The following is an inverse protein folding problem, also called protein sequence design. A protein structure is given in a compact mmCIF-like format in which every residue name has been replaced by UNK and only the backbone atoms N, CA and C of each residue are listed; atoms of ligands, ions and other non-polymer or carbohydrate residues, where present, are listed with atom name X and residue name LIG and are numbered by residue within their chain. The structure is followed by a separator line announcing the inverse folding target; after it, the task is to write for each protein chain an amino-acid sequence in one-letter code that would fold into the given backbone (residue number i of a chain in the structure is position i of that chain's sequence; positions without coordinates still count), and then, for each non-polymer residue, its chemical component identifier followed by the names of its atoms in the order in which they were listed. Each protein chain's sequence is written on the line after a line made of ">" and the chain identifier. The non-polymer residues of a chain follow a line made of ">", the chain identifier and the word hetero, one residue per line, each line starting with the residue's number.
data_IF_954972830152
#
_entry.id   IF_954972830152
#
_cell.length_a   1.000
_cell.length_b   1.000
_cell.length_c   1.000
_cell.angle_alpha   90.00
_cell.angle_beta   90.00
_cell.angle_gamma   90.00
#
_symmetry.space_group_name_H-M   'P 1'
#
loop_
_entity.id
_entity.type
_entity.pdbx_description
1 polymer ?
#
# COMPACT_ATOMS: atom_id res chain seq x y z
N UNK A 1 -16.18 25.03 -14.38
CA UNK A 1 -14.44 24.52 -14.76
C UNK A 1 -13.44 24.77 -13.62
N UNK A 2 -12.74 23.74 -14.09
CA UNK A 2 -11.79 23.97 -12.78
C UNK A 2 -10.58 24.53 -13.71
N UNK A 3 -10.16 25.38 -13.00
CA UNK A 3 -8.69 26.24 -14.11
C UNK A 3 -7.60 25.14 -14.05
N UNK A 4 -6.82 25.68 -14.98
CA UNK A 4 -6.24 24.42 -15.43
C UNK A 4 -4.71 24.89 -15.87
N UNK A 5 -4.08 25.14 -15.44
CA UNK A 5 -2.54 25.18 -15.80
C UNK A 5 -2.02 24.71 -17.37
N UNK A 6 -1.44 25.35 -18.55
CA UNK A 6 -0.69 24.78 -19.50
C UNK A 6 0.68 23.56 -19.57
N UNK A 7 1.07 23.51 -18.63
CA UNK A 7 2.04 22.92 -17.73
C UNK A 7 1.82 22.10 -16.89
N UNK A 8 1.76 21.23 -16.64
CA UNK A 8 1.97 20.11 -15.11
C UNK A 8 3.17 20.08 -14.40
N UNK A 9 2.65 20.21 -13.26
CA UNK A 9 3.56 20.35 -11.85
C UNK A 9 3.87 19.35 -11.78
N UNK A 10 5.30 19.59 -11.72
CA UNK A 10 6.25 18.34 -10.80
C UNK A 10 5.79 18.19 -9.51
N UNK A 11 5.80 16.56 -8.75
CA UNK A 11 5.06 16.32 -8.02
C UNK A 11 6.55 15.62 -7.09
N UNK A 12 7.84 16.04 -7.16
CA UNK A 12 8.64 15.70 -6.72
C UNK A 12 9.11 17.35 -5.82
N UNK A 13 9.74 17.11 -4.66
CA UNK A 13 10.03 18.31 -4.20
C UNK A 13 9.04 19.50 -4.46
N UNK A 14 7.90 19.47 -4.55
CA UNK A 14 7.35 20.77 -4.60
C UNK A 14 6.06 20.52 -3.50
N UNK A 15 6.43 21.22 -2.46
CA UNK A 15 6.06 21.57 -1.09
C UNK A 15 4.85 21.89 -0.98
N UNK A 16 4.34 23.10 -2.24
CA UNK A 16 2.91 23.94 -2.46
C UNK A 16 2.35 22.86 -3.14
N UNK A 17 2.69 21.78 -3.89
CA UNK A 17 0.90 20.80 -4.58
C UNK A 17 0.40 20.39 -3.62
N UNK A 18 0.44 20.10 -2.67
CA UNK A 18 -0.72 18.92 -1.85
C UNK A 18 -1.47 20.44 -0.80
N UNK A 19 -0.76 21.34 -0.54
CA UNK A 19 -1.27 22.99 0.12
C UNK A 19 -2.17 23.19 -0.80
N UNK A 20 -1.96 22.90 -1.92
CA UNK A 20 -2.76 23.26 -3.06
C UNK A 20 -3.99 22.44 -3.15
N UNK A 21 -3.94 21.33 -3.35
CA UNK A 21 -4.83 20.49 -3.94
C UNK A 21 -5.65 20.69 -2.49
N UNK A 22 -5.85 20.26 -1.24
CA UNK A 22 -6.26 20.03 0.31
C UNK A 22 -6.46 21.24 0.79
N UNK A 23 -7.35 22.45 -0.02
CA UNK A 23 -6.76 23.98 0.75
C UNK A 23 -7.77 23.91 2.25
N UNK A 24 -9.25 22.36 2.01
CA UNK A 24 -9.88 22.60 3.78
C UNK A 24 -8.83 21.88 4.90
N UNK A 25 -7.90 20.40 4.37
CA UNK A 25 -6.57 20.06 5.01
C UNK A 25 -5.78 21.26 5.68
N UNK A 26 -5.53 22.27 4.82
CA UNK A 26 -4.32 23.13 4.88
C UNK A 26 -4.73 24.36 4.53
N UNK A 27 -5.76 25.41 5.91
CA UNK A 27 -6.75 26.36 5.34
C UNK A 27 -5.54 27.45 5.35
N UNK A 28 -4.47 27.16 6.03
CA UNK A 28 -3.43 28.32 5.98
C UNK A 28 -2.20 28.51 5.14
N UNK A 29 -1.95 27.22 4.45
CA UNK A 29 -1.25 27.18 3.18
C UNK A 29 0.15 26.67 4.06
N UNK A 30 0.41 26.22 5.32
CA UNK A 30 1.29 25.88 5.82
C UNK A 30 1.43 24.38 6.37
N UNK A 31 2.40 23.87 6.62
CA UNK A 31 2.70 22.32 7.46
C UNK A 31 2.80 21.71 5.64
N UNK A 32 3.23 21.98 5.09
CA UNK A 32 3.80 21.99 3.62
C UNK A 32 4.88 19.74 3.76
N UNK A 33 4.36 18.82 3.23
CA UNK A 33 5.19 18.12 3.31
C UNK A 33 6.14 18.13 2.25
N UNK A 34 7.88 17.30 2.36
CA UNK A 34 8.98 18.03 2.03
C UNK A 34 9.23 19.57 2.14
N UNK A 35 8.81 20.12 3.07
CA UNK A 35 9.06 21.44 3.08
C UNK A 35 10.58 21.41 3.34
N UNK A 36 11.94 22.10 2.36
CA UNK A 36 13.12 22.17 2.60
C UNK A 36 13.43 23.21 3.31
N UNK A 37 12.14 24.38 4.12
CA UNK A 37 12.98 25.00 5.23
C UNK A 37 12.78 24.81 6.69
N UNK A 38 12.26 23.75 6.58
CA UNK A 38 12.03 22.55 8.28
C UNK A 38 13.06 22.95 8.91
N UNK A 39 13.66 23.07 9.76
CA UNK A 39 14.88 23.18 10.52
C UNK A 39 15.44 21.09 10.36
N UNK A 40 14.55 20.51 11.13
CA UNK A 40 14.40 18.98 10.94
C UNK A 40 13.58 18.05 9.68
N UNK A 41 14.55 17.79 8.99
CA UNK A 41 13.95 16.93 7.27
C UNK A 41 13.36 15.99 8.01
N UNK A 42 11.83 16.13 7.63
CA UNK A 42 10.65 14.83 7.38
C UNK A 42 10.32 14.01 6.86
N UNK A 43 10.78 12.67 6.23
CA UNK A 43 10.62 11.67 5.71
C UNK A 43 9.11 12.02 4.97
N UNK A 44 8.67 11.62 3.39
CA UNK A 44 7.33 12.33 3.21
C UNK A 44 6.57 10.40 4.25
N UNK A 45 6.81 10.11 4.03
CA UNK A 45 5.90 8.85 4.73
C UNK A 45 6.07 9.07 6.47
N UNK A 46 6.82 9.40 7.27
CA UNK A 46 6.20 9.89 8.50
C UNK A 46 5.71 11.21 8.56
N UNK A 47 6.12 12.24 7.65
CA UNK A 47 4.74 13.17 7.86
C UNK A 47 3.47 12.47 7.48
N UNK A 48 3.31 12.01 6.64
CA UNK A 48 2.13 11.09 6.29
C UNK A 48 1.50 10.58 7.16
N UNK A 49 2.15 9.48 7.98
CA UNK A 49 1.83 8.86 9.48
C UNK A 49 0.95 9.89 10.29
N UNK A 50 2.07 11.24 10.33
CA UNK A 50 1.57 12.12 11.59
C UNK A 50 0.34 12.55 11.12
N UNK A 51 0.24 13.17 9.98
CA UNK A 51 -1.06 13.87 9.09
C UNK A 51 -2.14 12.81 9.79
N UNK A 52 -2.38 11.68 9.29
CA UNK A 52 -3.44 10.40 9.31
C UNK A 52 -3.21 9.86 10.80
N UNK A 53 -2.68 10.79 12.07
CA UNK A 53 -2.74 10.63 13.07
C UNK A 53 -2.86 12.06 13.67
N UNK A 54 -3.15 12.45 12.50
CA UNK A 54 -3.38 14.08 13.47
C UNK A 54 -4.91 14.20 14.20
N UNK A 55 -4.99 14.83 15.60
CA UNK A 55 -5.54 15.25 16.59
C UNK A 55 -7.04 15.05 16.41
N UNK A 56 -7.32 15.93 15.38
CA UNK A 56 -9.00 16.10 14.91
C UNK A 56 -9.15 15.75 13.89
N UNK A 57 -8.55 14.01 13.41
CA UNK A 57 -8.81 13.35 12.20
C UNK A 57 -9.17 13.84 10.76
N UNK A 58 -9.13 15.00 11.18
CA UNK A 58 -9.54 15.90 9.26
C UNK A 58 -8.81 15.03 8.43
N UNK A 59 -7.49 14.63 8.53
CA UNK A 59 -6.68 13.96 7.51
C UNK A 59 -7.12 12.65 7.17
N UNK A 60 -7.38 11.76 8.41
CA UNK A 60 -8.13 10.57 7.70
C UNK A 60 -9.68 10.09 7.51
N UNK A 61 -10.30 11.15 7.22
CA UNK A 61 -11.70 11.24 7.23
C UNK A 61 -11.87 11.44 5.71
N UNK A 62 -10.96 12.12 4.90
CA UNK A 62 -10.95 13.26 4.27
C UNK A 62 -11.50 12.00 2.96
N UNK A 63 -12.11 12.01 2.00
CA UNK A 63 -12.54 10.81 0.88
C UNK A 63 -11.54 10.79 0.15
N UNK A 64 -10.84 11.50 -0.44
CA UNK A 64 -9.59 11.35 -0.88
C UNK A 64 -8.07 11.46 -0.83
N UNK A 65 -7.94 11.83 0.52
CA UNK A 65 -6.02 12.16 0.89
C UNK A 65 -5.16 11.20 0.79
N UNK A 66 -5.99 9.75 1.45
CA UNK A 66 -5.24 8.85 1.75
C UNK A 66 -5.01 7.94 0.29
N UNK A 67 -5.80 8.66 -0.37
CA UNK A 67 -5.32 7.55 -1.77
C UNK A 67 -4.72 8.09 -2.48
N UNK A 68 -4.82 9.67 -2.68
CA UNK A 68 -3.56 10.35 -3.41
C UNK A 68 -2.46 10.38 -2.86
N UNK A 69 -2.38 10.44 -1.53
CA UNK A 69 -0.36 10.11 -1.09
C UNK A 69 -0.23 8.44 -1.22
N UNK A 70 -1.36 7.47 -1.24
CA UNK A 70 -1.43 6.33 -1.57
C UNK A 70 -0.09 6.06 -3.02
N UNK A 71 -1.04 6.38 -4.04
CA UNK A 71 -0.47 6.56 -5.38
C UNK A 71 0.40 7.31 -5.55
N UNK A 72 0.38 8.33 -4.87
CA UNK A 72 2.03 8.99 -4.53
C UNK A 72 3.35 8.16 -4.20
N UNK A 73 2.93 7.05 -3.30
CA UNK A 73 3.79 6.30 -2.61
C UNK A 73 3.80 5.24 -3.90
N UNK A 74 2.78 4.85 -4.19
CA UNK A 74 3.34 4.15 -5.03
C UNK A 74 4.34 4.36 -6.65
N UNK A 75 3.56 5.31 -7.29
CA UNK A 75 4.15 6.11 -7.88
C UNK A 75 5.67 6.22 -8.10
N UNK A 76 6.46 6.91 -6.80
CA UNK A 76 7.50 7.07 -5.92
C UNK A 76 8.42 5.85 -6.37
N UNK A 77 7.83 4.97 -5.49
CA UNK A 77 8.29 3.00 -5.76
C UNK A 77 8.33 3.04 -6.94
N UNK A 78 7.35 2.95 -8.02
CA UNK A 78 7.76 2.73 -9.28
C UNK A 78 9.05 3.28 -10.24
N UNK A 79 9.01 4.53 -10.05
CA UNK A 79 10.14 5.70 -10.97
C UNK A 79 10.99 5.27 -10.32
N UNK A 80 11.46 5.19 -8.46
CA UNK A 80 12.95 4.61 -7.95
C UNK A 80 13.49 3.66 -8.95
N UNK A 81 12.41 2.57 -8.64
CA UNK A 81 13.08 1.03 -9.19
C UNK A 81 13.01 1.00 -10.90
N UNK A 82 12.66 1.52 -11.45
CA UNK A 82 12.72 2.03 -13.01
C UNK A 82 14.13 2.77 -13.17
N UNK A 83 14.18 4.18 -12.57
CA UNK A 83 15.24 4.58 -12.67
C UNK A 83 16.56 3.62 -12.54
N UNK A 84 16.48 2.93 -11.35
CA UNK A 84 17.87 1.89 -10.86
C UNK A 84 17.82 1.03 -11.53
N UNK A 85 17.10 0.60 -12.76
CA UNK A 85 16.98 -0.24 -13.46
C UNK A 85 17.27 0.29 -14.58
N UNK A 86 17.38 1.58 -15.20
CA UNK A 86 17.41 1.92 -16.70
C UNK A 86 19.07 2.36 -16.04
N UNK A 87 19.78 3.02 -14.90
CA UNK A 87 20.64 3.32 -14.67
C UNK A 87 22.34 2.43 -14.92
N UNK A 88 21.86 1.09 -15.55
CA UNK A 88 22.27 -0.12 -15.18
C UNK A 88 23.13 -0.11 -16.61
N UNK A 89 24.25 -0.60 -17.15
CA UNK A 89 25.01 -0.63 -18.82
C UNK A 89 24.17 -1.64 -19.24
N UNK A 90 24.22 -2.30 -18.42
CA UNK A 90 23.22 -3.68 -19.24
C UNK A 90 22.01 -2.92 -19.90
N UNK A 91 21.45 -2.24 -19.25
CA UNK A 91 20.09 -1.73 -19.92
C UNK A 91 20.22 -1.27 -21.45
N UNK A 92 20.87 -0.70 -21.89
CA UNK A 92 20.90 0.24 -23.09
C UNK A 92 20.48 -1.04 -24.60
N UNK A 93 21.57 -3.16 -24.31
CA UNK A 93 20.67 -3.33 -24.85
C UNK A 93 19.15 -4.00 -24.92
N UNK A 94 19.14 -3.69 -23.46
CA UNK A 94 17.34 -3.98 -23.37
C UNK A 94 16.39 -2.55 -24.07
N UNK A 95 16.71 -1.62 -23.82
CA UNK A 95 16.41 -0.35 -24.36
C UNK A 95 15.98 -0.24 -26.08
N UNK A 96 17.50 -0.33 -26.88
CA UNK A 96 17.54 -1.05 -27.87
C UNK A 96 16.21 -1.89 -28.62
N UNK A 97 16.27 -3.02 -28.14
CA UNK A 97 14.95 -3.87 -28.06
C UNK A 97 13.87 -3.54 -28.10
N UNK A 98 13.92 -2.77 -26.88
CA UNK A 98 12.05 -2.45 -27.08
C UNK A 98 11.83 -1.10 -27.62
N UNK A 99 12.76 -0.29 -28.41
CA UNK A 99 12.34 0.88 -29.62
C UNK A 99 11.91 -0.31 -30.59
N UNK A 100 12.40 -1.41 -30.69
CA UNK A 100 11.80 -1.91 -32.10
C UNK A 100 10.40 -2.42 -32.12
N UNK A 101 9.83 -2.52 -30.82
CA UNK A 101 8.27 -2.95 -30.27
C UNK A 101 7.38 -1.80 -30.98
N UNK A 102 6.40 -2.26 -31.51
CA UNK A 102 5.41 -1.53 -31.94
C UNK A 102 4.13 -1.74 -30.74
N UNK A 103 3.13 -0.45 -30.78
CA UNK A 103 1.93 -0.96 -29.94
C UNK A 103 0.88 -2.71 -30.64
N UNK A 104 0.91 -2.49 -31.83
CA UNK A 104 0.86 -3.57 -32.57
C UNK A 104 1.36 -4.88 -31.97
N UNK A 105 2.63 -4.99 -31.60
CA UNK A 105 3.13 -6.21 -30.91
C UNK A 105 2.59 -6.32 -30.07
N UNK A 106 2.48 -5.39 -28.72
CA UNK A 106 2.00 -5.45 -27.74
C UNK A 106 0.75 -5.95 -27.28
N UNK A 107 -0.40 -5.10 -28.73
CA UNK A 107 -1.67 -5.46 -28.25
C UNK A 107 -1.93 -7.35 -28.34
N UNK A 108 -1.28 -7.51 -29.30
CA UNK A 108 -1.33 -9.33 -29.84
C UNK A 108 -0.24 -9.55 -28.85
N UNK A 109 0.10 -9.28 -28.27
CA UNK A 109 0.95 -10.10 -27.46
C UNK A 109 -0.40 -10.26 -25.82
N UNK A 110 -0.77 -9.30 -25.77
CA UNK A 110 -2.19 -9.14 -24.74
C UNK A 110 -3.51 -9.76 -25.11
N UNK A 111 -3.55 -9.77 -26.14
CA UNK A 111 -4.52 -10.99 -26.68
C UNK A 111 -4.39 -12.28 -26.88
N UNK A 112 -3.43 -12.45 -27.00
CA UNK A 112 -2.66 -13.73 -26.74
C UNK A 112 -2.66 -14.32 -25.26
N UNK A 113 -2.15 -13.79 -24.35
CA UNK A 113 -2.44 -13.79 -22.71
C UNK A 113 -3.52 -14.02 -22.26
N UNK A 114 -4.68 -13.51 -22.83
CA UNK A 114 -5.98 -13.62 -22.14
C UNK A 114 -6.63 -14.30 -22.98
N UNK A 115 -6.51 -15.27 -24.23
CA UNK A 115 -6.81 -16.41 -24.53
C UNK A 115 -6.72 -17.87 -24.18
N UNK A 116 -5.82 -17.35 -22.87
CA UNK A 116 -5.59 -18.85 -22.04
C UNK A 116 -4.60 -19.94 -22.70
N UNK A 117 -4.32 -19.59 -23.39
CA UNK A 117 -3.07 -21.05 -24.58
C UNK A 117 -1.76 -20.19 -23.62
N UNK A 118 -1.48 -21.09 -23.06
CA UNK A 118 0.09 -21.25 -21.52
C UNK A 118 1.17 -21.35 -22.53
N UNK A 119 0.86 -20.98 -24.21
CA UNK A 119 1.89 -20.34 -25.23
C UNK A 119 2.81 -19.34 -24.70
N UNK A 120 4.41 -19.79 -24.09
CA UNK A 120 5.37 -19.21 -23.78
C UNK A 120 5.51 -18.12 -24.48
N UNK A 121 4.91 -16.48 -24.56
CA UNK A 121 5.56 -15.70 -25.64
C UNK A 121 6.66 -15.80 -26.26
N UNK A 122 6.67 -16.03 -27.30
CA UNK A 122 7.67 -16.64 -28.19
C UNK A 122 8.59 -14.75 -28.36
N UNK A 123 8.01 -14.07 -28.47
CA UNK A 123 8.59 -12.86 -29.09
C UNK A 123 10.15 -12.44 -27.36
N UNK A 124 11.52 -12.42 -27.27
CA UNK A 124 12.08 -12.27 -26.88
C UNK A 124 12.26 -10.77 -26.85
N UNK A 125 11.26 -9.98 -27.59
CA UNK A 125 11.17 -8.31 -26.90
C UNK A 125 10.03 -8.06 -25.91
N UNK A 126 8.91 -8.60 -26.15
CA UNK A 126 7.46 -8.66 -25.09
C UNK A 126 8.07 -9.38 -23.76
N UNK A 127 9.04 -10.75 -23.78
CA UNK A 127 9.50 -11.25 -22.73
C UNK A 127 10.30 -10.03 -21.93
N UNK A 128 11.40 -9.57 -22.52
CA UNK A 128 11.90 -8.79 -22.02
C UNK A 128 11.77 -7.75 -21.41
N UNK A 129 10.46 -7.02 -22.25
CA UNK A 129 9.89 -5.92 -21.58
C UNK A 129 9.23 -6.49 -20.09
N UNK A 130 8.36 -7.12 -20.55
CA UNK A 130 7.82 -8.26 -19.26
C UNK A 130 8.49 -8.47 -18.00
N UNK A 131 9.98 -8.93 -18.42
CA UNK A 131 11.21 -9.28 -17.49
C UNK A 131 11.22 -7.72 -16.18
N UNK A 132 11.29 -6.54 -17.44
CA UNK A 132 11.60 -5.18 -16.76
C UNK A 132 10.12 -4.87 -15.70
N UNK A 133 8.94 -5.07 -16.58
CA UNK A 133 7.82 -4.80 -15.56
C UNK A 133 7.61 -5.48 -14.22
N UNK A 134 8.40 -6.64 -14.01
CA UNK A 134 8.07 -7.79 -13.10
C UNK A 134 9.16 -6.89 -11.83
N UNK A 135 10.14 -6.84 -12.30
CA UNK A 135 11.11 -5.92 -11.61
C UNK A 135 10.83 -5.04 -10.83
N UNK A 136 10.36 -3.93 -11.99
CA UNK A 136 9.73 -2.97 -10.78
C UNK A 136 8.30 -2.87 -10.24
N UNK A 137 7.78 -3.71 -10.72
CA UNK A 137 6.78 -3.92 -10.06
C UNK A 137 6.72 -5.10 -8.88
N UNK A 138 7.60 -6.09 -8.84
CA UNK A 138 8.29 -6.23 -7.62
C UNK A 138 8.14 -5.95 -6.64
N UNK A 139 8.22 -4.33 -6.62
CA UNK A 139 8.89 -3.40 -5.02
C UNK A 139 7.69 -2.56 -5.03
N UNK A 140 6.43 -2.61 -6.17
CA UNK A 140 5.60 -1.98 -5.86
C UNK A 140 4.24 -2.55 -4.47
N UNK A 141 4.01 -2.38 -3.73
CA UNK A 141 2.72 -2.74 -3.03
C UNK A 141 1.70 -2.99 -3.60
N UNK A 142 1.62 -4.38 -3.09
CA UNK A 142 0.10 -4.88 -3.59
C UNK A 142 -0.10 -5.33 -5.38
N UNK A 143 1.38 -5.03 -5.86
CA UNK A 143 1.01 -5.56 -7.15
C UNK A 143 1.00 -7.21 -7.42
N UNK A 144 0.65 -7.54 -8.73
CA UNK A 144 0.54 -9.09 -8.97
C UNK A 144 2.17 -9.39 -8.78
N UNK A 145 3.18 -8.81 -9.24
CA UNK A 145 4.61 -9.28 -9.30
C UNK A 145 5.12 -9.42 -7.51
N UNK A 146 4.77 -8.39 -6.51
CA UNK A 146 5.05 -8.49 -5.08
C UNK A 146 4.64 -9.70 -4.73
N UNK A 147 3.03 -9.94 -4.75
CA UNK A 147 2.24 -11.08 -4.00
C UNK A 147 3.02 -12.55 -4.94
N UNK A 148 3.75 -12.47 -6.49
CA UNK A 148 4.52 -14.01 -6.74
C UNK A 148 5.71 -13.80 -6.07
N UNK A 149 6.14 -12.74 -5.48
CA UNK A 149 7.15 -12.69 -4.92
C UNK A 149 7.65 -13.27 -3.33
N UNK A 150 6.49 -12.71 -2.92
CA UNK A 150 5.52 -13.20 -1.60
C UNK A 150 5.69 -14.55 -1.42
N UNK A 151 5.00 -15.32 -2.73
CA UNK A 151 4.60 -16.56 -2.68
C UNK A 151 5.63 -17.32 -2.93
N UNK A 152 6.52 -17.09 -3.57
CA UNK A 152 7.97 -17.65 -4.14
C UNK A 152 8.92 -18.07 -2.18
N UNK A 153 8.48 -16.72 -1.59
CA UNK A 153 9.08 -17.00 -0.16
C UNK A 153 8.60 -18.26 0.78
N UNK A 154 7.01 -18.25 0.72
CA UNK A 154 6.20 -19.13 1.69
C UNK A 154 6.63 -20.66 0.63
N UNK A 155 6.85 -20.40 -0.48
CA UNK A 155 7.35 -22.14 -1.06
C UNK A 155 8.95 -22.24 -0.47
N UNK A 156 9.65 -21.56 -0.29
CA UNK A 156 11.17 -21.42 0.08
C UNK A 156 11.23 -21.94 1.13
N UNK A 157 10.20 -21.46 2.68
CA UNK A 157 9.95 -21.35 3.48
C UNK A 157 9.60 -23.01 3.77
N UNK A 158 8.72 -23.61 3.05
CA UNK A 158 7.96 -24.89 2.76
C UNK A 158 9.25 -25.90 2.68
N UNK A 159 10.20 -25.66 1.43
CA UNK A 159 11.14 -26.31 1.24
C UNK A 159 12.43 -26.74 2.61
N UNK A 160 12.31 -25.64 2.87
CA UNK A 160 13.87 -25.45 4.01
C UNK A 160 13.22 -25.89 5.42
N UNK A 161 12.40 -25.48 6.13
CA UNK A 161 11.17 -25.77 7.17
C UNK A 161 10.24 -27.07 7.07
N UNK A 162 10.02 -27.74 6.21
CA UNK A 162 9.05 -28.30 5.98
C UNK A 162 7.38 -27.79 5.85
N UNK A 163 6.39 -28.75 5.38
CA UNK A 163 5.44 -28.11 5.41
C UNK A 163 4.53 -27.86 6.91
N UNK A 164 4.07 -26.60 6.58
CA UNK A 164 2.90 -26.37 7.60
C UNK A 164 2.25 -27.40 8.03
N UNK A 165 2.17 -27.71 9.25
CA UNK A 165 1.05 -28.38 9.57
C UNK A 165 -0.42 -27.57 10.00
N UNK A 166 -0.30 -25.97 9.67
CA UNK A 166 -2.05 -25.53 9.63
C UNK A 166 -1.31 -24.23 8.59
N UNK A 167 -2.40 -23.82 8.01
CA UNK A 167 -2.39 -22.97 7.24
C UNK A 167 -3.40 -21.81 7.77
N UNK A 168 -3.18 -20.87 8.48
CA UNK A 168 -4.32 -19.97 8.45
C UNK A 168 -4.34 -18.55 7.68
N UNK A 169 -5.65 -18.38 7.48
CA UNK A 169 -5.96 -16.81 7.49
C UNK A 169 -6.72 -16.05 8.38
N UNK A 170 -5.98 -15.00 8.91
CA UNK A 170 -6.82 -14.22 9.99
C UNK A 170 -6.99 -12.91 9.26
N UNK A 171 -8.69 -13.53 9.43
CA UNK A 171 -9.03 -12.06 9.32
C UNK A 171 -10.27 -11.36 9.93
N UNK A 172 -9.71 -10.44 10.92
CA UNK A 172 -10.57 -10.23 12.16
C UNK A 172 -11.92 -9.15 11.72
N UNK A 173 -13.04 -9.36 12.28
CA UNK A 173 -14.00 -8.68 11.92
C UNK A 173 -13.68 -6.90 12.64
N UNK A 174 -13.45 -6.03 11.76
CA UNK A 174 -13.51 -4.92 12.70
C UNK A 174 -15.62 -4.27 13.03
N UNK A 175 -16.23 -4.38 12.50
CA UNK A 175 -17.63 -4.37 12.42
C UNK A 175 -17.84 -4.43 13.64
N UNK A 176 -17.71 -5.61 14.09
CA UNK A 176 -17.93 -5.88 16.15
C UNK A 176 -17.00 -5.80 16.39
N UNK A 177 -15.61 -5.18 16.82
CA UNK A 177 -14.70 -5.38 17.72
C UNK A 177 -14.95 -3.89 18.23
N UNK A 178 -15.17 -3.84 19.57
CA UNK A 178 -15.18 -2.68 20.82
C UNK A 178 -13.68 -2.20 20.60
N UNK A 179 -12.39 -2.78 20.51
CA UNK A 179 -11.15 -2.18 20.21
C UNK A 179 -11.37 -1.58 18.92
N UNK A 180 -11.73 -1.73 17.85
CA UNK A 180 -12.21 -0.86 16.56
C UNK A 180 -12.98 -0.27 16.84
N UNK A 181 -13.64 0.27 17.40
CA UNK A 181 -14.65 1.47 18.05
C UNK A 181 -13.63 2.28 18.82
N UNK A 182 -12.96 1.72 19.78
CA UNK A 182 -12.16 2.68 20.66
C UNK A 182 -11.00 3.41 19.73
N UNK A 183 -10.34 2.77 18.80
CA UNK A 183 -9.77 3.76 18.12
C UNK A 183 -10.32 4.61 17.15
N UNK A 184 -11.61 4.38 16.85
CA UNK A 184 -12.07 5.08 15.91
C UNK A 184 -12.67 6.65 16.88
N UNK A 185 -12.46 6.06 18.20
CA UNK A 185 -12.87 7.20 19.21
C UNK A 185 -14.14 7.27 19.68
N UNK A 186 -15.03 6.49 19.16
CA UNK A 186 -16.01 6.17 20.36
C UNK A 186 -15.84 6.06 21.57
N UNK A 187 -16.42 6.90 22.63
CA UNK A 187 -16.34 6.69 24.18
C UNK A 187 -17.04 5.25 24.65
N UNK A 188 -15.38 4.35 25.06
CA UNK A 188 -15.99 3.40 25.47
C UNK A 188 -15.22 2.75 26.61
N UNK A 189 -15.92 2.31 27.55
CA UNK A 189 -15.25 1.75 28.86
C UNK A 189 -14.63 0.32 28.29
N UNK A 190 -13.53 -0.14 27.90
CA UNK A 190 -13.06 -1.20 27.50
C UNK A 190 -12.88 -2.29 28.37
N UNK A 191 -13.07 -1.68 29.77
CA UNK A 191 -13.01 -2.85 30.95
C UNK A 191 -14.76 -3.10 31.62
N UNK A 192 -15.74 -2.24 30.93
CA UNK A 192 -17.26 -2.44 30.90
C UNK A 192 -17.99 -2.66 29.88
N UNK A 193 -17.33 -3.38 28.42
CA UNK A 193 -18.14 -3.28 27.36
C UNK A 193 -19.20 -4.59 27.77
N UNK A 194 -20.66 -3.47 28.13
CA UNK A 194 -21.93 -4.43 28.11
C UNK A 194 -22.25 -3.95 26.46
N UNK A 195 -22.79 -5.30 25.86
CA UNK A 195 -23.63 -6.00 25.09
C UNK A 195 -24.45 -4.54 24.16
N UNK A 196 -25.21 -3.73 25.46
CA UNK A 196 -26.11 -2.74 25.28
C UNK A 196 -25.53 -1.43 25.20
N UNK A 197 -24.45 -1.10 24.94
CA UNK A 197 -23.71 -0.59 24.84
C UNK A 197 -23.03 -0.14 23.47
N UNK A 198 -23.28 -1.58 22.62
CA UNK A 198 -22.47 -1.38 21.73
C UNK A 198 -23.84 -0.83 20.56
N UNK A 199 -23.07 -0.20 19.68
CA UNK A 199 -24.37 0.06 18.43
C UNK A 199 -24.21 -0.92 18.17
N UNK A 200 -25.84 -0.59 16.64
CA UNK A 200 -25.50 -1.96 16.09
C UNK A 200 -24.89 -2.05 15.20
N UNK A 201 -24.84 -3.52 14.36
CA UNK A 201 -23.85 -3.61 13.16
C UNK A 201 -23.58 -2.67 12.19
N UNK A 202 -24.66 -1.90 11.45
CA UNK A 202 -25.05 -1.08 10.71
C UNK A 202 -24.49 0.41 11.25
N UNK A 203 -24.26 0.47 12.64
CA UNK A 203 -23.72 2.15 12.91
C UNK A 203 -22.61 2.26 13.08
N UNK A 204 -21.83 0.51 13.74
CA UNK A 204 -20.51 0.03 13.89
C UNK A 204 -19.80 0.76 12.71
N UNK A 205 -20.25 -0.24 11.54
CA UNK A 205 -19.94 -0.06 9.65
C UNK A 205 -19.72 1.27 9.14
N UNK A 206 -20.48 2.53 9.72
CA UNK A 206 -20.55 3.53 8.99
C UNK A 206 -19.59 4.02 10.04
N UNK A 207 -18.92 3.71 11.28
CA UNK A 207 -18.01 4.58 11.97
C UNK A 207 -16.87 3.89 11.00
N UNK A 208 -16.40 2.85 11.22
CA UNK A 208 -15.29 2.25 10.90
C UNK A 208 -15.02 2.29 9.65
N UNK A 209 -16.30 3.09 8.52
CA UNK A 209 -15.68 2.67 7.11
C UNK A 209 -15.54 4.61 6.83
N UNK A 210 -15.62 5.54 7.89
CA UNK A 210 -15.21 6.57 8.07
C UNK A 210 -13.62 7.08 8.65
N UNK A 211 -13.36 5.63 9.15
CA UNK A 211 -12.11 5.70 10.20
C UNK A 211 -11.21 5.08 9.75
N UNK A 212 -10.30 4.37 8.81
CA UNK A 212 -9.95 3.94 7.97
C UNK A 212 -8.30 3.40 8.65
N UNK A 213 -7.93 4.58 9.21
CA UNK A 213 -7.04 5.10 9.79
C UNK A 213 -6.88 4.13 11.18
N UNK A 214 -7.90 4.41 12.05
CA UNK A 214 -8.36 3.35 13.18
C UNK A 214 -8.57 2.11 13.61
N UNK A 215 -8.78 1.59 11.92
CA UNK A 215 -9.28 0.29 11.45
C UNK A 215 -7.52 -0.83 11.01
N UNK A 216 -6.99 0.19 10.31
CA UNK A 216 -5.41 -0.47 10.19
C UNK A 216 -4.51 -0.29 12.05
N UNK A 217 -4.90 0.41 12.29
CA UNK A 217 -4.46 0.31 14.16
C UNK A 217 -5.05 -0.71 14.68
N UNK A 218 -6.45 -1.06 14.71
CA UNK A 218 -7.14 -1.80 15.76
C UNK A 218 -6.81 -3.72 14.63
N UNK A 219 -6.75 -3.57 13.41
CA UNK A 219 -6.12 -4.83 12.55
C UNK A 219 -3.98 -4.91 13.42
N UNK A 220 -3.30 -3.99 13.17
CA UNK A 220 -1.83 -4.00 13.26
C UNK A 220 -1.91 -4.44 14.71
N UNK A 221 -2.52 -3.48 15.74
CA UNK A 221 -2.72 -4.15 17.12
C UNK A 221 -3.01 -5.52 17.37
N UNK A 222 -4.32 -6.13 16.81
CA UNK A 222 -4.40 -7.29 17.33
C UNK A 222 -3.65 -8.57 16.42
N UNK A 223 -3.10 -8.30 15.12
CA UNK A 223 -2.49 -9.31 14.44
C UNK A 223 -1.27 -9.38 15.55
N UNK A 224 -0.44 -8.57 16.15
CA UNK A 224 0.54 -8.09 16.45
C UNK A 224 0.57 -8.85 18.10
N UNK A 225 -0.45 -8.70 18.87
CA UNK A 225 -1.01 -9.45 19.81
C UNK A 225 -1.16 -10.79 19.57
N UNK A 226 -1.91 -11.36 18.86
CA UNK A 226 -1.61 -13.28 17.81
C UNK A 226 -0.77 -13.22 18.38
N UNK A 227 0.30 -12.86 17.63
CA UNK A 227 1.41 -13.56 16.92
C UNK A 227 2.46 -13.50 17.99
N UNK A 228 2.51 -12.64 19.00
CA UNK A 228 3.30 -12.22 20.37
C UNK A 228 2.58 -13.21 21.60
N UNK A 229 1.52 -13.31 21.75
CA UNK A 229 0.92 -14.23 22.94
C UNK A 229 0.30 -15.47 22.52
N UNK A 230 -0.20 -15.71 21.44
CA UNK A 230 -0.78 -17.29 20.69
C UNK A 230 0.29 -18.17 19.82
N UNK A 231 1.27 -17.28 19.42
CA UNK A 231 2.38 -18.18 18.38
C UNK A 231 3.33 -18.10 19.09
N UNK A 232 3.78 -16.76 19.43
CA UNK A 232 5.25 -16.91 20.51
C UNK A 232 5.30 -17.19 21.59
N UNK A 233 4.33 -17.28 22.33
CA UNK A 233 3.80 -17.63 23.59
C UNK A 233 3.75 -19.23 23.94
N UNK A 234 3.33 -19.87 22.25
CA UNK A 234 3.58 -20.89 22.60
C UNK A 234 2.77 -21.82 22.61
N UNK A 235 1.11 -21.15 22.76
CA UNK A 235 -0.50 -21.30 22.82
C UNK A 235 -0.75 -22.91 21.47
N UNK A 236 0.33 -22.31 20.28
CA UNK A 236 -0.05 -23.16 19.09
C UNK A 236 1.04 -23.97 19.10
N UNK A 237 1.87 -24.43 19.56
CA UNK A 237 2.53 -25.19 19.87
C UNK A 237 4.56 -24.51 19.83
N UNK A 238 5.43 -25.19 20.13
CA UNK A 238 6.37 -24.45 19.68
C UNK A 238 7.15 -24.22 18.46
N UNK A 239 7.23 -22.92 18.70
CA UNK A 239 7.85 -22.31 17.11
C UNK A 239 9.25 -23.03 16.66
N UNK A 240 9.68 -23.19 15.99
CA UNK A 240 11.06 -23.28 15.09
C UNK A 240 11.57 -22.25 14.64
N UNK A 241 12.52 -21.92 15.41
CA UNK A 241 13.31 -20.76 14.72
C UNK A 241 14.04 -21.27 13.95
#
# INVERSE_FOLDING_TARGET
>A
MIPRGSKPANEYSNPNLLLGVFPTLFPYGFGALEDSSRPVQINFREHVRYLLSYGDRRFEEHYSFIFVLFNILQRRTACFHAQLMTSRPYFQQSAQLLETLSSEDVATALLNISKASYSKVSDERINTLMKHIKVVGGHVMGSAYSRSALRTKIHSLCFNLGLPSLFVTINPADIHSPVALYFAGVDLDLDRVLPEVLRTSYECSQIIATHPVATAKFFNCLIKSILKCLVLGGVLGPTKA
#
